data_IF_397424771154
#
_entry.id   IF_397424771154
#
_cell.length_a   1.000
_cell.length_b   1.000
_cell.length_c   1.000
_cell.angle_alpha   90.00
_cell.angle_beta   90.00
_cell.angle_gamma   90.00
#
_symmetry.space_group_name_H-M   'P 1'
#
loop_
_entity.id
_entity.type
_entity.pdbx_description
1 polymer ?
#
# COMPACT_ATOMS: atom_id res chain seq x y z
N UNK A 1 -3.90 4.48 -26.34
CA UNK A 1 -2.94 3.17 -26.34
C UNK A 1 -2.59 3.03 -24.69
N UNK A 2 -3.05 1.48 -23.95
CA UNK A 2 -2.18 1.26 -22.92
C UNK A 2 -0.90 0.48 -22.90
N UNK A 3 -0.31 1.46 -21.90
CA UNK A 3 1.45 0.86 -21.78
C UNK A 3 1.38 0.12 -20.59
N UNK A 4 2.43 -0.93 -21.19
CA UNK A 4 2.67 -2.48 -20.27
C UNK A 4 3.90 -2.03 -19.65
N UNK A 5 4.53 -1.93 -18.78
CA UNK A 5 5.95 -1.99 -18.37
C UNK A 5 6.28 -2.70 -17.35
N UNK A 6 7.51 -3.85 -17.31
CA UNK A 6 8.02 -4.93 -16.54
C UNK A 6 9.08 -3.93 -16.19
N UNK A 7 9.57 -3.60 -14.86
CA UNK A 7 10.47 -3.13 -14.26
C UNK A 7 11.30 -3.75 -13.32
N UNK A 8 12.48 -4.54 -13.56
CA UNK A 8 13.30 -5.43 -12.06
C UNK A 8 13.88 -3.92 -11.04
N UNK A 9 12.86 -3.55 -10.17
CA UNK A 9 12.95 -2.51 -9.33
C UNK A 9 12.00 -2.48 -7.87
N UNK A 10 12.19 -1.60 -7.12
CA UNK A 10 11.19 -1.62 -5.85
C UNK A 10 10.28 -1.01 -6.20
N UNK A 11 8.79 -1.05 -6.24
CA UNK A 11 7.34 -0.47 -6.26
C UNK A 11 7.13 1.01 -5.18
N UNK A 12 8.08 1.07 -4.64
CA UNK A 12 8.23 2.02 -3.36
C UNK A 12 8.98 3.37 -3.87
N UNK A 13 9.43 3.50 -4.85
CA UNK A 13 10.61 4.68 -5.89
C UNK A 13 10.02 5.15 -6.84
N UNK A 14 8.89 4.68 -7.42
CA UNK A 14 8.41 4.81 -8.54
C UNK A 14 7.35 5.95 -8.66
N UNK A 15 7.63 6.73 -10.01
CA UNK A 15 6.81 7.73 -10.31
C UNK A 15 5.65 8.04 -10.76
N UNK A 16 4.30 7.11 -10.15
CA UNK A 16 2.94 7.16 -10.77
C UNK A 16 1.85 7.67 -9.48
N UNK A 17 0.83 7.47 -9.87
CA UNK A 17 -0.08 8.15 -9.29
C UNK A 17 -0.18 7.37 -7.90
N UNK A 18 -0.64 6.23 -7.81
CA UNK A 18 -0.49 5.28 -7.08
C UNK A 18 0.09 3.61 -6.96
N UNK A 19 0.54 3.19 -5.78
CA UNK A 19 1.58 1.81 -5.67
C UNK A 19 0.51 0.96 -5.00
N UNK A 20 0.35 -0.51 -5.52
CA UNK A 20 -0.03 -1.46 -4.89
C UNK A 20 0.19 -2.22 -3.49
N UNK A 21 -0.24 -2.05 -2.94
CA UNK A 21 0.24 -2.94 -1.61
C UNK A 21 -0.64 -4.38 -1.48
N UNK A 22 0.39 -5.17 -1.30
CA UNK A 22 0.08 -6.83 -0.92
C UNK A 22 -0.43 -6.56 0.59
N UNK A 23 -1.84 -6.35 1.16
CA UNK A 23 -1.46 -5.70 2.67
C UNK A 23 -2.39 -6.93 3.07
N UNK A 24 -2.13 -7.72 4.44
CA UNK A 24 -3.00 -7.92 5.16
C UNK A 24 -4.66 -7.20 5.38
N UNK A 25 -5.45 -8.30 5.79
CA UNK A 25 -6.92 -7.98 5.86
C UNK A 25 -7.12 -7.39 6.89
N UNK A 26 -6.82 -6.64 7.86
CA UNK A 26 -6.43 -5.79 8.71
C UNK A 26 -6.04 -4.47 8.33
N UNK A 27 -5.52 -4.35 7.17
CA UNK A 27 -4.31 -3.10 6.98
C UNK A 27 -3.85 -2.54 8.08
N UNK A 28 -3.22 -3.75 8.94
CA UNK A 28 -2.31 -3.21 9.80
C UNK A 28 -0.41 -3.51 8.72
N UNK A 29 0.37 -2.58 9.29
CA UNK A 29 1.72 -3.31 9.18
C UNK A 29 2.26 -4.41 9.18
N UNK A 30 3.65 -4.82 8.43
CA UNK A 30 3.91 -6.13 8.89
C UNK A 30 4.64 -6.21 7.78
N UNK A 31 5.68 -6.92 7.55
CA UNK A 31 6.72 -7.22 6.60
C UNK A 31 6.74 -7.10 5.22
N UNK A 32 7.74 -7.36 4.29
CA UNK A 32 8.02 -7.33 2.88
C UNK A 32 7.70 -5.89 2.35
N UNK A 33 6.81 -5.70 1.36
CA UNK A 33 6.19 -4.77 0.90
C UNK A 33 5.36 -3.82 1.05
N UNK A 34 4.93 -4.43 2.28
CA UNK A 34 3.77 -3.80 3.10
C UNK A 34 4.77 -2.75 4.40
N UNK A 35 5.72 -3.55 4.91
CA UNK A 35 6.25 -2.98 5.56
C UNK A 35 7.36 -1.64 5.37
N UNK A 36 7.70 -1.71 3.99
CA UNK A 36 8.78 -0.97 3.00
C UNK A 36 7.62 0.36 2.84
N UNK A 37 6.39 -0.09 2.59
CA UNK A 37 5.28 1.58 2.34
C UNK A 37 5.09 1.94 3.59
N UNK A 38 5.20 1.16 4.19
CA UNK A 38 4.77 1.84 6.09
C UNK A 38 5.63 2.69 6.55
N UNK A 39 7.05 2.35 6.23
CA UNK A 39 8.15 2.74 6.07
C UNK A 39 8.45 4.16 5.54
N UNK A 40 7.83 4.12 4.25
CA UNK A 40 8.25 5.39 3.56
C UNK A 40 7.14 6.28 3.86
N UNK A 41 6.28 5.74 3.79
CA UNK A 41 4.49 6.88 4.05
C UNK A 41 4.36 7.28 5.60
N UNK A 42 5.63 7.15 6.30
CA UNK A 42 5.00 7.26 7.82
C UNK A 42 4.22 5.94 8.13
N UNK A 43 4.82 5.35 9.73
CA UNK A 43 4.44 4.22 10.13
C UNK A 43 2.38 4.68 11.00
N UNK A 44 3.15 6.19 11.51
CA UNK A 44 1.47 6.54 12.48
C UNK A 44 1.04 7.55 11.19
N UNK A 45 1.37 7.82 10.30
CA UNK A 45 0.42 8.80 9.82
C UNK A 45 0.07 7.66 8.61
N UNK A 46 0.30 6.97 8.21
CA UNK A 46 -0.56 5.70 7.58
C UNK A 46 -1.60 4.79 8.19
N UNK A 47 -0.88 4.31 9.31
CA UNK A 47 -1.44 3.62 10.25
C UNK A 47 -2.70 4.12 10.76
N UNK A 48 -2.86 5.49 11.26
CA UNK A 48 -4.09 6.55 11.62
C UNK A 48 -5.02 6.58 10.25
N UNK A 49 -4.86 6.56 9.20
CA UNK A 49 -5.62 6.19 8.33
C UNK A 49 -6.45 4.54 8.15
N UNK A 50 -5.45 3.94 8.33
CA UNK A 50 -6.09 2.52 7.97
C UNK A 50 -6.64 1.68 9.13
N UNK A 51 -6.26 2.61 10.25
CA UNK A 51 -7.44 2.46 11.31
C UNK A 51 -8.72 2.79 11.25
N UNK A 52 -8.84 3.93 10.39
CA UNK A 52 -10.58 4.53 10.47
C UNK A 52 -11.38 3.63 9.37
N UNK A 53 -10.50 2.52 8.64
CA UNK A 53 -11.17 1.74 7.78
C UNK A 53 -12.01 0.20 8.19
N UNK A 54 -12.92 0.07 7.61
CA UNK A 54 -13.25 -1.14 8.60
C UNK A 54 -12.86 -2.40 8.03
N UNK A 55 -12.24 -3.42 9.38
CA UNK A 55 -11.82 -4.53 8.66
C UNK A 55 -12.01 -5.95 9.51
N UNK A 56 -12.67 -7.22 8.92
CA UNK A 56 -11.57 -7.79 8.04
C UNK A 56 -12.06 -6.72 6.45
N UNK A 57 -11.11 -7.10 5.74
CA UNK A 57 -11.08 -6.94 4.24
C UNK A 57 -11.35 -8.40 3.84
N UNK A 58 -12.13 -8.62 2.49
CA UNK A 58 -11.90 -10.16 2.03
C UNK A 58 -11.08 -10.24 1.00
N UNK A 59 -10.40 -11.72 0.88
CA UNK A 59 -9.77 -11.32 -0.38
C UNK A 59 -10.25 -10.74 -1.82
N UNK A 60 -9.47 -10.18 -2.59
CA UNK A 60 -9.68 -9.32 -3.78
C UNK A 60 -10.28 -7.94 -3.37
N UNK A 61 -10.91 -7.26 -2.00
CA UNK A 61 -10.78 -6.35 -1.49
C UNK A 61 -9.60 -5.11 -2.17
N UNK A 62 -10.19 -4.06 -2.14
CA UNK A 62 -9.01 -2.96 -2.48
C UNK A 62 -9.65 -1.55 -1.64
N UNK A 63 -8.39 -1.42 -1.12
CA UNK A 63 -8.99 0.29 -0.79
C UNK A 63 -7.81 1.38 -1.01
N UNK A 64 -8.38 2.06 -1.13
CA UNK A 64 -7.06 3.60 -1.48
C UNK A 64 -7.39 4.58 -0.12
N UNK A 65 -5.60 4.98 -0.10
CA UNK A 65 -5.46 5.86 1.06
C UNK A 65 -4.43 7.08 0.03
N UNK A 66 -4.29 8.12 0.97
CA UNK A 66 -3.42 8.88 0.39
C UNK A 66 -1.85 8.18 0.87
N UNK A 67 -0.11 8.75 0.04
CA UNK A 67 0.56 8.68 0.23
C UNK A 67 1.27 8.90 1.39
N UNK A 68 0.81 9.99 2.33
CA UNK A 68 1.37 10.69 3.43
C UNK A 68 3.45 10.75 3.58
#
# INVERSE_FOLDING_TARGET
MSTFNLINASSINQEVDAIVNAANKYLMSGGGVCGAIFRKAGYVELGEVCKKIKTPLNDGDAIITPAS
#
